data_IF_840470070828
#
_entry.id   IF_840470070828
#
_cell.length_a   1.000
_cell.length_b   1.000
_cell.length_c   1.000
_cell.angle_alpha   90.00
_cell.angle_beta   90.00
_cell.angle_gamma   90.00
#
_symmetry.space_group_name_H-M   'P 1'
#
loop_
_entity.id
_entity.type
_entity.pdbx_description
1 polymer ?
#
# COMPACT_ATOMS: atom_id res chain seq x y z
N UNK A 1 -17.65 39.80 -1.31
CA UNK A 1 -17.89 38.77 -1.36
C UNK A 1 -16.77 37.64 -1.52
N UNK A 2 -16.16 37.48 -0.09
CA UNK A 2 -14.75 36.77 0.03
C UNK A 2 -15.73 35.42 0.12
N UNK A 3 -15.55 34.49 -1.06
CA UNK A 3 -15.71 32.62 -1.10
C UNK A 3 -14.81 32.24 0.13
N UNK A 4 -14.76 31.45 1.31
CA UNK A 4 -14.62 30.86 1.83
C UNK A 4 -14.16 29.43 0.74
N UNK A 5 -12.57 29.38 0.36
CA UNK A 5 -12.10 27.64 0.09
C UNK A 5 -12.34 27.30 1.29
N UNK A 6 -13.51 26.05 1.43
CA UNK A 6 -13.53 24.65 2.36
C UNK A 6 -12.28 23.80 1.63
N UNK A 7 -11.13 24.37 2.40
CA UNK A 7 -10.06 23.35 2.42
C UNK A 7 -10.74 22.43 3.28
N UNK A 8 -11.07 21.30 2.85
CA UNK A 8 -11.37 20.12 3.79
C UNK A 8 -10.86 19.55 3.39
N UNK A 9 -10.95 18.91 5.33
CA UNK A 9 -9.37 17.90 5.34
C UNK A 9 -9.93 16.50 4.62
N UNK A 10 -8.87 15.70 4.50
CA UNK A 10 -9.17 15.03 2.87
C UNK A 10 -10.07 13.56 3.73
N UNK A 11 -11.27 13.76 3.38
CA UNK A 11 -11.93 12.51 4.11
C UNK A 11 -11.41 11.24 4.20
N UNK A 12 -11.40 10.43 5.34
CA UNK A 12 -10.98 9.23 5.78
C UNK A 12 -11.67 8.34 5.17
N UNK A 13 -12.91 8.49 5.32
CA UNK A 13 -13.65 7.15 4.61
C UNK A 13 -13.48 6.99 3.25
N UNK A 14 -13.47 8.15 2.51
CA UNK A 14 -13.59 8.26 1.07
C UNK A 14 -12.05 7.66 0.83
N UNK A 15 -10.92 7.98 1.36
CA UNK A 15 -9.94 7.07 1.20
C UNK A 15 -9.90 5.66 1.88
N UNK A 16 -10.56 5.21 2.37
CA UNK A 16 -10.52 3.91 2.74
C UNK A 16 -11.74 3.37 2.10
N UNK A 17 -12.50 3.69 1.13
CA UNK A 17 -13.50 3.38 0.21
C UNK A 17 -12.55 3.03 -0.85
N UNK A 18 -11.85 4.32 -1.47
CA UNK A 18 -10.92 4.22 -2.68
C UNK A 18 -9.72 2.92 -2.32
N UNK A 19 -9.26 2.67 -1.25
CA UNK A 19 -8.02 1.58 -0.86
C UNK A 19 -9.30 -0.03 -1.05
N UNK A 20 -10.31 -0.12 -0.88
CA UNK A 20 -10.86 -1.11 -1.07
C UNK A 20 -11.19 -1.41 -2.31
N UNK A 21 -11.70 -0.61 -3.45
CA UNK A 21 -11.40 -0.47 -5.19
C UNK A 21 -10.56 -0.78 -5.08
N UNK A 22 -9.38 -0.17 -4.65
CA UNK A 22 -7.59 -0.15 -5.05
C UNK A 22 -7.58 -1.90 -5.15
N UNK A 23 -7.87 -2.51 -4.05
CA UNK A 23 -7.83 -4.07 -3.74
C UNK A 23 -8.00 -4.95 -4.52
N UNK A 24 -9.35 -4.78 -4.71
CA UNK A 24 -10.42 -5.39 -5.67
C UNK A 24 -9.42 -5.35 -7.00
N UNK A 25 -9.44 -4.22 -7.58
CA UNK A 25 -8.63 -3.57 -8.63
C UNK A 25 -7.64 -4.60 -9.42
N UNK A 26 -6.35 -5.00 -7.72
CA UNK A 26 -5.11 -5.18 -7.95
C UNK A 26 -5.68 -6.76 -8.40
N UNK A 27 -6.18 -7.41 -7.74
CA UNK A 27 -6.70 -8.71 -7.87
C UNK A 27 -7.18 -9.00 -9.17
N UNK A 28 -7.99 -8.64 -9.95
CA UNK A 28 -8.46 -8.57 -11.16
C UNK A 28 -7.75 -8.52 -12.21
N UNK A 29 -6.44 -7.38 -11.88
CA UNK A 29 -5.53 -7.24 -12.73
C UNK A 29 -4.75 -7.98 -13.25
N UNK A 30 -4.64 -7.59 -14.65
CA UNK A 30 -4.07 -8.61 -15.75
C UNK A 30 -2.17 -8.10 -15.33
N UNK A 31 -0.97 -8.58 -15.73
CA UNK A 31 0.29 -8.52 -15.75
C UNK A 31 0.52 -6.80 -16.74
N UNK A 32 -0.33 -6.83 -17.38
CA UNK A 32 0.19 -5.92 -18.68
C UNK A 32 -1.02 -4.29 -18.30
N UNK A 33 -1.44 -4.60 -16.76
CA UNK A 33 -2.12 -3.04 -16.39
C UNK A 33 -0.96 -3.08 -14.81
N UNK A 34 -0.21 -3.75 -14.63
CA UNK A 34 0.73 -3.52 -13.19
C UNK A 34 1.05 -2.64 -13.02
N UNK A 35 1.93 -1.74 -14.15
CA UNK A 35 2.08 -0.87 -14.01
C UNK A 35 1.63 0.66 -13.84
N UNK A 36 0.75 0.19 -14.06
CA UNK A 36 -0.48 1.31 -13.89
C UNK A 36 -1.05 1.11 -12.61
N UNK A 37 -1.14 -0.05 -11.91
CA UNK A 37 -1.72 -0.07 -10.57
C UNK A 37 -0.71 0.42 -9.55
N UNK A 38 0.83 0.39 -9.96
CA UNK A 38 1.99 0.88 -9.13
C UNK A 38 1.82 2.47 -9.40
N UNK A 39 1.47 2.90 -10.33
CA UNK A 39 1.31 4.72 -10.24
C UNK A 39 -0.12 5.04 -9.49
N UNK A 40 -1.02 4.00 -9.14
CA UNK A 40 -2.63 4.62 -8.61
C UNK A 40 -1.95 4.22 -7.11
N UNK A 41 -1.25 3.46 -6.60
CA UNK A 41 -0.63 2.79 -5.73
C UNK A 41 0.19 4.30 -5.06
N UNK A 42 0.62 4.59 -5.95
CA UNK A 42 1.85 6.09 -5.25
C UNK A 42 1.28 6.80 -5.07
N UNK A 43 -0.13 7.44 -5.58
CA UNK A 43 -1.03 8.66 -5.03
C UNK A 43 -1.84 8.14 -3.95
N UNK A 44 -2.87 6.85 -3.82
CA UNK A 44 -3.24 6.30 -3.06
C UNK A 44 -2.55 5.94 -1.50
N UNK A 45 -1.30 5.66 -1.42
CA UNK A 45 -0.86 5.64 -0.03
C UNK A 45 -0.05 6.57 0.18
N UNK A 46 0.04 7.61 -0.07
CA UNK A 46 0.93 9.03 -0.25
C UNK A 46 -0.21 10.11 1.12
N UNK A 47 -1.29 9.64 1.57
CA UNK A 47 -2.59 10.14 2.18
C UNK A 47 -1.70 11.09 2.98
N UNK A 48 -0.90 11.72 3.43
CA UNK A 48 -1.02 13.09 4.15
C UNK A 48 0.89 13.63 3.87
N UNK A 49 1.12 13.78 2.92
CA UNK A 49 2.55 14.03 2.08
C UNK A 49 3.72 13.62 2.64
N UNK A 50 3.58 12.38 3.90
CA UNK A 50 4.67 11.98 4.62
C UNK A 50 4.89 10.69 4.03
N UNK A 51 5.98 10.63 4.00
CA UNK A 51 6.91 9.09 3.41
C UNK A 51 6.26 8.97 2.02
N UNK A 52 7.09 9.39 0.56
CA UNK A 52 6.88 8.62 -0.75
C UNK A 52 8.10 8.64 -1.26
N UNK A 53 7.56 7.30 -2.09
CA UNK A 53 9.13 7.75 -3.19
C UNK A 53 8.99 9.03 -4.13
N UNK A 54 10.22 9.31 -4.24
CA UNK A 54 10.27 10.44 -5.34
C UNK A 54 9.64 10.00 -6.36
N UNK A 55 8.46 10.80 -6.94
CA UNK A 55 8.00 10.91 -8.09
C UNK A 55 9.22 10.31 -9.63
N UNK A 56 9.97 10.90 -9.83
CA UNK A 56 11.08 10.74 -10.49
C UNK A 56 11.68 9.62 -10.71
N UNK A 57 12.23 9.04 -9.51
CA UNK A 57 12.62 7.91 -9.13
C UNK A 57 11.55 6.76 -9.32
N UNK A 58 10.59 6.96 -8.97
CA UNK A 58 9.54 5.97 -9.08
C UNK A 58 8.97 5.65 -11.01
N UNK A 59 9.11 6.83 -11.77
CA UNK A 59 8.96 6.67 -13.37
C UNK A 59 9.91 6.29 -13.78
N UNK A 60 11.49 6.33 -13.15
CA UNK A 60 12.69 5.92 -13.88
C UNK A 60 12.60 4.25 -13.54
N UNK A 61 11.84 3.70 -12.31
CA UNK A 61 12.08 2.57 -12.00
C UNK A 61 10.88 1.58 -13.13
N UNK A 62 9.93 2.34 -13.06
CA UNK A 62 8.71 1.88 -14.07
C UNK A 62 8.81 1.82 -15.65
N UNK A 63 9.93 2.66 -15.99
CA UNK A 63 9.88 2.99 -17.35
C UNK A 63 11.36 1.78 -17.61
N UNK A 64 11.96 1.21 -16.83
CA UNK A 64 12.64 -0.14 -17.00
C UNK A 64 12.30 -1.15 -16.57
N UNK A 65 10.93 -1.04 -16.38
CA UNK A 65 10.22 -2.65 -16.37
C UNK A 65 10.48 -3.27 -14.33
N UNK A 66 11.01 -2.45 -13.77
CA UNK A 66 10.96 -2.51 -12.66
C UNK A 66 10.19 -2.63 -11.54
N UNK A 67 8.95 -2.91 -12.04
CA UNK A 67 7.48 -2.62 -10.88
C UNK A 67 7.51 -2.88 -9.47
N UNK A 68 8.22 -4.68 -9.44
CA UNK A 68 8.43 -5.18 -8.06
C UNK A 68 9.30 -4.00 -7.37
N UNK A 69 10.50 -3.55 -7.56
CA UNK A 69 11.46 -2.49 -7.04
C UNK A 69 10.44 -1.39 -6.91
N UNK A 70 9.77 -0.86 -7.43
CA UNK A 70 8.71 0.40 -7.81
C UNK A 70 7.97 -0.42 -6.24
N UNK A 71 7.18 -1.21 -5.83
CA UNK A 71 6.24 -1.40 -4.82
C UNK A 71 7.34 -1.76 -3.71
N UNK A 72 8.36 -1.84 -3.58
CA UNK A 72 8.77 -2.18 -2.54
C UNK A 72 9.43 -0.93 -2.25
N UNK A 73 9.66 -0.18 -2.79
CA UNK A 73 10.19 1.57 -2.79
C UNK A 73 8.71 2.33 -1.85
N UNK A 74 7.70 1.91 -2.34
CA UNK A 74 6.41 2.67 -2.13
C UNK A 74 6.03 1.93 -0.52
N UNK A 75 6.27 0.75 -0.31
CA UNK A 75 5.81 -0.01 0.75
C UNK A 75 7.06 0.64 2.29
N UNK A 76 8.17 0.56 1.58
CA UNK A 76 9.19 0.64 2.19
C UNK A 76 10.06 -0.01 3.21
N UNK A 77 10.96 0.28 3.68
CA UNK A 77 11.77 -1.04 4.06
C UNK A 77 11.83 -1.77 5.31
N UNK A 78 10.87 -1.48 6.22
CA UNK A 78 10.54 -1.91 6.97
C UNK A 78 9.02 -2.61 7.00
N UNK A 79 8.54 -3.05 5.73
CA UNK A 79 7.53 -4.42 5.38
C UNK A 79 8.05 -5.54 5.42
N UNK A 80 7.24 -6.05 6.52
CA UNK A 80 7.83 -8.16 6.72
C UNK A 80 7.02 -8.90 5.82
N UNK A 81 7.25 -9.45 5.15
CA UNK A 81 6.33 -10.27 4.28
C UNK A 81 6.92 -11.77 3.53
N UNK A 82 5.89 -12.57 2.98
CA UNK A 82 6.35 -13.95 2.85
C UNK A 82 5.88 -13.83 1.36
N UNK A 83 6.47 -14.45 0.41
CA UNK A 83 6.71 -14.58 -0.89
C UNK A 83 6.41 -16.21 -1.41
N UNK A 84 4.74 -16.61 -2.22
CA UNK A 84 4.78 -17.82 -2.64
C UNK A 84 4.16 -17.80 -3.80
N UNK A 85 4.47 -18.35 -4.92
CA UNK A 85 4.74 -18.79 -5.82
C UNK A 85 3.93 -19.85 -6.43
N UNK A 86 2.19 -20.53 -7.32
CA UNK A 86 1.90 -21.30 -7.14
C UNK A 86 2.35 -21.52 -8.98
N UNK A 87 1.41 -23.23 -9.38
CA UNK A 87 2.29 -23.64 -10.45
C UNK A 87 1.00 -22.84 -11.42
N UNK A 88 -0.43 -22.05 -11.05
CA UNK A 88 -1.27 -21.43 -11.70
C UNK A 88 -0.94 -19.77 -12.01
N UNK A 89 0.09 -19.45 -12.33
CA UNK A 89 0.59 -18.49 -12.67
C UNK A 89 0.12 -16.94 -11.46
N UNK A 90 -0.32 -17.42 -10.29
CA UNK A 90 -0.42 -16.74 -9.34
C UNK A 90 0.60 -16.42 -8.25
N UNK A 91 0.70 -15.50 -7.72
CA UNK A 91 1.69 -14.85 -6.68
C UNK A 91 0.71 -14.77 -5.42
N UNK A 92 1.52 -15.17 -4.23
CA UNK A 92 0.98 -15.53 -2.76
C UNK A 92 1.37 -14.43 -2.22
N UNK A 93 1.16 -13.36 -1.27
CA UNK A 93 1.75 -11.86 -0.41
C UNK A 93 1.23 -12.32 0.89
N UNK A 94 1.77 -12.77 1.67
CA UNK A 94 1.42 -12.79 3.81
C UNK A 94 2.26 -11.41 3.86
N UNK A 95 1.65 -10.59 4.51
CA UNK A 95 2.48 -9.25 5.00
C UNK A 95 2.08 -9.21 6.75
N UNK A 96 3.24 -8.83 6.95
CA UNK A 96 3.27 -9.11 8.21
C UNK A 96 2.70 -7.77 9.02
N UNK A 97 1.22 -6.68 9.35
CA UNK A 97 1.20 -5.51 9.62
C UNK A 97 1.40 -5.37 11.02
N UNK A 98 2.33 -4.37 11.82
CA UNK A 98 2.19 -3.66 13.36
C UNK A 98 1.50 -3.07 13.48
N UNK A 99 1.15 -2.59 14.30
CA UNK A 99 0.39 -1.57 15.21
C UNK A 99 1.11 -0.80 15.87
N UNK A 100 1.61 -0.17 15.11
CA UNK A 100 2.73 1.21 15.57
C UNK A 100 3.37 0.76 16.89
N UNK A 101 4.09 1.64 17.66
CA UNK A 101 5.16 1.77 18.46
C UNK A 101 4.64 1.04 19.44
N UNK A 102 3.33 1.60 19.98
CA UNK A 102 2.82 1.89 21.52
C UNK A 102 1.45 0.71 21.65
N UNK A 103 1.03 -0.08 20.96
CA UNK A 103 -0.06 -1.11 21.08
C UNK A 103 0.80 -2.30 21.73
N UNK A 104 0.07 -3.38 22.63
CA UNK A 104 0.80 -4.56 22.65
C UNK A 104 0.25 -5.56 22.32
N UNK A 105 -0.71 -5.67 21.83
CA UNK A 105 -0.80 -6.58 21.22
C UNK A 105 -2.14 -6.62 19.43
N UNK A 106 -1.07 -7.24 18.67
CA UNK A 106 -1.79 -7.37 17.30
C UNK A 106 -0.82 -7.39 15.95
N UNK A 107 0.32 -8.35 15.96
CA UNK A 107 0.12 -8.80 14.48
C UNK A 107 -0.60 -9.28 13.79
N UNK A 108 -0.98 -8.63 12.78
CA UNK A 108 -1.86 -9.05 12.06
C UNK A 108 -1.23 -9.56 10.80
N UNK A 109 -1.54 -10.54 10.30
CA UNK A 109 -1.29 -11.46 9.40
C UNK A 109 -2.66 -11.20 7.83
N UNK A 110 -1.41 -10.70 6.78
CA UNK A 110 -3.08 -10.42 5.63
C UNK A 110 -2.15 -10.64 4.50
N UNK A 111 -3.11 -11.62 4.33
CA UNK A 111 -2.71 -12.68 2.81
C UNK A 111 -3.59 -11.99 1.69
N UNK A 112 -2.83 -11.90 0.59
CA UNK A 112 -2.95 -11.19 -0.87
C UNK A 112 -2.85 -12.00 -2.53
N UNK A 113 -3.73 -12.29 -3.01
CA UNK A 113 -3.14 -12.93 -4.37
C UNK A 113 -3.10 -11.67 -5.45
N UNK A 114 -2.26 -11.75 -6.68
CA UNK A 114 -2.08 -11.35 -7.79
C UNK A 114 -1.85 -11.98 -8.90
N UNK A 115 -2.01 -11.70 -10.20
CA UNK A 115 -1.31 -12.46 -11.10
C UNK A 115 -0.02 -12.17 -11.44
N UNK A 116 0.82 -10.86 -10.78
CA UNK A 116 2.13 -10.78 -10.61
C UNK A 116 2.65 -10.57 -8.77
N UNK A 117 3.76 -10.61 -9.03
CA UNK A 117 4.22 -10.09 -7.31
C UNK A 117 3.89 -8.98 -6.94
N UNK A 118 3.88 -7.33 -7.87
CA UNK A 118 3.75 -6.39 -7.54
C UNK A 118 2.76 -6.33 -7.39
N UNK A 119 1.82 -6.86 -8.10
CA UNK A 119 0.06 -6.63 -7.81
C UNK A 119 -0.31 -7.23 -6.36
N UNK A 120 0.38 -8.45 -5.95
CA UNK A 120 0.22 -8.99 -4.96
C UNK A 120 0.28 -8.11 -3.58
N UNK A 121 1.70 -7.86 -3.68
CA UNK A 121 2.02 -6.81 -2.66
C UNK A 121 1.58 -5.58 -2.35
N UNK A 122 1.03 -5.08 -3.39
CA UNK A 122 0.22 -3.94 -3.55
C UNK A 122 -1.46 -4.11 -2.73
N UNK A 123 -2.18 -5.23 -3.23
CA UNK A 123 -3.23 -5.63 -2.59
C UNK A 123 -2.57 -5.98 -1.21
N UNK A 124 -1.85 -7.16 -0.65
CA UNK A 124 -1.99 -7.28 0.58
C UNK A 124 -1.28 -5.69 1.83
N UNK A 125 -0.48 -5.21 1.13
CA UNK A 125 -0.16 -3.37 1.83
C UNK A 125 -1.54 -2.67 1.71
N UNK A 126 -2.09 -2.28 0.79
CA UNK A 126 -3.47 -1.67 1.17
C UNK A 126 -4.75 -2.14 1.73
N UNK A 127 -4.44 -3.92 1.72
CA UNK A 127 -5.44 -4.53 3.01
C UNK A 127 -4.83 -4.35 4.37
N UNK A 128 -3.41 -4.42 4.35
CA UNK A 128 -2.95 -3.73 5.47
C UNK A 128 -2.97 -2.28 5.92
N UNK A 129 -2.93 -1.27 5.32
CA UNK A 129 -3.29 0.07 5.68
C UNK A 129 -5.19 -0.11 6.13
N UNK A 130 -6.05 -1.03 5.41
CA UNK A 130 -6.99 -0.66 6.03
C UNK A 130 -7.73 -1.39 6.95
N UNK A 131 -6.63 -2.76 7.41
CA UNK A 131 -6.58 -3.21 8.88
C UNK A 131 -6.43 -2.05 9.68
N UNK A 132 -5.13 -1.36 9.90
CA UNK A 132 -4.78 -0.32 10.71
C UNK A 132 -5.74 0.52 10.53
N UNK A 133 -6.31 1.23 9.52
CA UNK A 133 -7.55 2.07 9.53
C UNK A 133 -8.61 1.36 10.74
N UNK A 134 -9.54 0.41 10.35
CA UNK A 134 -10.20 0.38 10.86
C UNK A 134 -10.10 -0.08 12.34
N UNK A 135 -8.75 -0.62 13.25
CA UNK A 135 -8.34 -0.69 14.16
C UNK A 135 -8.19 0.86 15.05
N UNK A 136 -7.26 1.27 14.53
CA UNK A 136 -6.88 3.01 14.83
C UNK A 136 -8.02 4.03 14.74
N UNK A 137 -8.88 3.81 13.74
CA UNK A 137 -9.29 5.25 13.14
C UNK A 137 -9.06 6.01 11.92
N UNK A 138 -9.54 7.13 11.93
CA UNK A 138 -8.72 8.21 10.92
C UNK A 138 -7.22 8.50 11.00
N UNK A 139 -6.90 8.39 12.34
CA UNK A 139 -4.94 8.65 12.86
C UNK A 139 -4.20 7.79 11.68
N UNK A 140 -3.25 8.65 11.11
CA UNK A 140 -2.37 8.38 10.35
C UNK A 140 -1.22 7.25 10.20
N UNK A 141 -1.45 6.41 9.76
CA UNK A 141 -0.68 4.97 9.20
C UNK A 141 1.09 5.64 9.83
N UNK A 142 1.25 5.39 10.91
CA UNK A 142 2.60 5.16 10.97
C UNK A 142 3.60 4.18 10.78
N UNK A 143 4.36 4.03 9.53
CA UNK A 143 5.41 3.31 9.48
C UNK A 143 6.04 2.55 10.83
N UNK A 144 5.91 1.19 10.96
CA UNK A 144 6.65 0.79 11.80
C UNK A 144 8.26 1.06 12.07
N UNK A 145 8.70 1.88 13.01
CA UNK A 145 9.91 2.96 13.11
C UNK A 145 10.46 1.64 13.78
N UNK A 146 11.43 0.49 13.42
CA UNK A 146 12.00 -0.09 13.49
C UNK A 146 13.40 0.51 15.06
N UNK A 147 13.08 0.40 16.44
CA UNK A 147 13.81 0.81 16.99
C UNK A 147 15.20 -0.23 17.18
N UNK A 148 16.30 0.01 16.57
CA UNK A 148 17.79 -0.43 17.09
C UNK A 148 17.60 -1.02 18.27
N UNK A 149 17.41 -2.31 18.93
CA UNK A 149 17.69 -2.72 20.14
C UNK A 149 18.95 -2.85 20.36
#
# INVERSE_FOLDING_TARGET
>A
MTGTMDDKAPNPQAWAARLRDFVQDCVASTPCEELQRVREAALLFQRDGAGGVDPVVLEAMLACGAAESAVLALIGPEAVFMLSRGGSSTCLVTMIVTDGPDGPDGVEEVAAEGSTLALALLAAYATGLLTGFDRNGPTPFQRPTSRLH
#
